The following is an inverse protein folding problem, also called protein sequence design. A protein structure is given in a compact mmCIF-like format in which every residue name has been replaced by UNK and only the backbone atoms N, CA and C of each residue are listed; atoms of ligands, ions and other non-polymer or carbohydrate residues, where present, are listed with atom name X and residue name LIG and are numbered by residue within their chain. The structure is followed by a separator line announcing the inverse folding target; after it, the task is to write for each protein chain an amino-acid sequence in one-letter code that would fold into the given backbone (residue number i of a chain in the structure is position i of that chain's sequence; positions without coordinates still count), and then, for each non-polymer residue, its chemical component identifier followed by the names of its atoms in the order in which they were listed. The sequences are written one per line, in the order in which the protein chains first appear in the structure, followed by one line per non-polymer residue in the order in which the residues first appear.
data_IF_046083674106
#
_entry.id   IF_046083674106
#
_cell.length_a   1.000
_cell.length_b   1.000
_cell.length_c   1.000
_cell.angle_alpha   90.00
_cell.angle_beta   90.00
_cell.angle_gamma   90.00
#
_symmetry.space_group_name_H-M   'P 1'
#
loop_
_entity.id
_entity.type
_entity.pdbx_description
1 polymer ?
#
# COMPACT_ATOMS: atom_id res chain seq x y z
N UNK A 1 -22.91 -13.30 -1.80
CA UNK A 1 -23.32 -14.55 -2.61
C UNK A 1 -24.82 -14.70 -2.29
N UNK A 2 -25.71 -14.30 -1.50
CA UNK A 2 -26.98 -14.95 -1.30
C UNK A 2 -28.10 -14.86 -2.39
N UNK A 3 -27.82 -14.35 -3.56
CA UNK A 3 -28.96 -14.40 -4.46
C UNK A 3 -29.24 -15.32 -5.24
N UNK A 4 -28.26 -16.38 -5.63
CA UNK A 4 -28.11 -17.70 -6.01
C UNK A 4 -29.00 -18.78 -5.59
N UNK A 5 -28.65 -18.35 -3.98
CA UNK A 5 -29.09 -19.16 -2.91
C UNK A 5 -30.57 -19.66 -2.72
N UNK A 6 -31.18 -18.14 -2.27
CA UNK A 6 -32.74 -17.83 -2.37
C UNK A 6 -33.30 -18.37 -4.19
N UNK A 7 -32.58 -18.15 -5.08
CA UNK A 7 -33.12 -18.64 -6.46
C UNK A 7 -33.21 -20.21 -6.33
N UNK A 8 -32.54 -21.02 -5.56
CA UNK A 8 -32.24 -22.32 -5.38
C UNK A 8 -33.47 -22.80 -4.22
N UNK A 9 -33.82 -21.86 -3.15
CA UNK A 9 -34.86 -21.82 -2.40
C UNK A 9 -36.39 -21.64 -3.18
N UNK A 10 -35.87 -21.51 -4.46
CA UNK A 10 -37.98 -21.04 -5.35
C UNK A 10 -38.18 -20.00 -5.33
N UNK A 11 -37.64 -18.84 -4.94
CA UNK A 11 -37.55 -17.24 -4.70
C UNK A 11 -37.66 -16.97 -6.28
N UNK A 12 -38.46 -15.88 -6.75
CA UNK A 12 -38.45 -15.31 -8.28
C UNK A 12 -37.24 -14.17 -8.49
N UNK A 13 -36.99 -13.93 -9.34
CA UNK A 13 -35.71 -12.96 -9.70
C UNK A 13 -36.14 -11.58 -9.11
N UNK A 14 -37.30 -11.28 -8.95
CA UNK A 14 -37.62 -9.70 -8.40
C UNK A 14 -37.59 -9.72 -7.06
N UNK A 15 -37.72 -10.59 -6.26
CA UNK A 15 -37.83 -10.91 -4.59
C UNK A 15 -36.19 -11.41 -4.23
N UNK A 16 -35.49 -12.02 -5.08
CA UNK A 16 -34.31 -12.23 -4.82
C UNK A 16 -33.51 -10.43 -5.24
N UNK A 17 -33.79 -9.83 -6.03
CA UNK A 17 -33.18 -8.07 -6.43
C UNK A 17 -34.06 -7.30 -5.17
N UNK A 18 -34.71 -6.96 -4.61
CA UNK A 18 -35.06 -6.22 -3.71
C UNK A 18 -34.31 -6.74 -2.64
N UNK A 19 -34.32 -8.06 -2.47
CA UNK A 19 -33.66 -8.73 -0.69
C UNK A 19 -32.38 -8.57 -0.93
N UNK A 20 -31.26 -8.66 -2.18
CA UNK A 20 -30.26 -8.48 -2.20
C UNK A 20 -29.95 -6.95 -2.25
N UNK A 21 -30.38 -6.07 -2.86
CA UNK A 21 -30.82 -4.66 -3.15
C UNK A 21 -29.46 -4.92 -4.31
N UNK A 22 -29.69 -5.41 -5.42
CA UNK A 22 -29.16 -5.24 -6.50
C UNK A 22 -30.45 -5.29 -7.68
N UNK A 23 -29.95 -4.33 -8.69
CA UNK A 23 -31.10 -4.58 -10.03
C UNK A 23 -31.19 -5.33 -10.33
N UNK A 24 -32.65 -5.72 -11.19
CA UNK A 24 -33.12 -7.20 -11.51
C UNK A 24 -32.09 -7.86 -12.86
N UNK A 25 -31.35 -6.97 -13.48
CA UNK A 25 -30.50 -7.28 -14.48
C UNK A 25 -29.57 -7.52 -14.17
N UNK A 26 -28.78 -7.72 -12.96
CA UNK A 26 -27.60 -7.91 -11.99
C UNK A 26 -27.81 -9.39 -11.62
N UNK A 27 -29.27 -9.79 -11.17
CA UNK A 27 -29.53 -11.16 -10.68
C UNK A 27 -29.56 -11.65 -11.86
N UNK A 28 -30.41 -11.83 -12.74
CA UNK A 28 -30.42 -12.14 -14.23
C UNK A 28 -28.94 -12.37 -15.15
N UNK A 29 -28.23 -11.42 -14.53
CA UNK A 29 -26.59 -11.97 -15.51
C UNK A 29 -26.34 -12.60 -14.39
N UNK A 30 -26.08 -12.57 -12.91
CA UNK A 30 -25.35 -13.81 -12.25
C UNK A 30 -26.17 -15.50 -12.61
N UNK A 31 -27.51 -15.19 -12.96
CA UNK A 31 -27.70 -16.92 -13.21
C UNK A 31 -27.44 -17.15 -14.37
N UNK A 32 -27.13 -16.36 -15.73
CA UNK A 32 -27.00 -16.20 -17.00
C UNK A 32 -25.52 -16.94 -16.85
N UNK A 33 -24.43 -16.81 -16.06
CA UNK A 33 -22.89 -16.99 -15.55
C UNK A 33 -22.98 -18.27 -15.22
N UNK A 34 -24.16 -18.54 -14.18
CA UNK A 34 -23.90 -19.55 -13.44
C UNK A 34 -24.56 -20.88 -14.18
N UNK A 35 -25.29 -20.74 -15.06
CA UNK A 35 -25.65 -21.61 -16.15
C UNK A 35 -24.65 -22.39 -16.71
N UNK A 36 -23.57 -21.04 -17.74
CA UNK A 36 -22.75 -21.12 -18.53
C UNK A 36 -21.48 -21.98 -17.71
N UNK A 37 -21.05 -21.89 -16.59
CA UNK A 37 -20.03 -22.34 -15.75
C UNK A 37 -20.26 -22.45 -14.44
N UNK A 38 -21.27 -22.68 -13.76
CA UNK A 38 -21.67 -22.78 -12.48
C UNK A 38 -20.91 -21.51 -11.29
N UNK A 39 -21.02 -22.20 -10.45
CA UNK A 39 -19.86 -20.78 -9.28
C UNK A 39 -18.59 -20.25 -9.58
N UNK A 40 -18.07 -21.08 -10.20
CA UNK A 40 -16.13 -20.60 -10.73
C UNK A 40 -16.72 -19.82 -11.64
N UNK A 41 -17.42 -19.13 -12.88
CA UNK A 41 -18.05 -18.44 -13.35
C UNK A 41 -18.59 -17.38 -12.62
N UNK A 42 -19.59 -17.50 -11.98
CA UNK A 42 -20.12 -15.88 -11.19
C UNK A 42 -18.64 -15.60 -10.62
N UNK A 43 -17.98 -16.21 -10.35
CA UNK A 43 -16.62 -15.67 -9.52
C UNK A 43 -15.73 -15.31 -10.07
N UNK A 44 -15.38 -15.74 -11.03
CA UNK A 44 -14.40 -15.10 -11.98
C UNK A 44 -14.98 -14.14 -12.31
N UNK A 45 -15.90 -13.66 -12.50
CA UNK A 45 -16.73 -12.07 -13.06
C UNK A 45 -16.83 -11.41 -12.15
N UNK A 46 -15.27 -10.32 -11.50
CA UNK A 46 -15.26 -9.47 -10.96
C UNK A 46 -16.04 -8.05 -11.21
N UNK A 47 -16.59 -7.50 -10.16
CA UNK A 47 -17.80 -6.42 -10.29
C UNK A 47 -16.91 -5.37 -10.26
N UNK A 48 -16.72 -4.72 -11.52
CA UNK A 48 -14.72 -4.22 -11.86
C UNK A 48 -13.97 -4.81 -12.60
N UNK A 49 -13.84 -3.76 -13.43
CA UNK A 49 -12.63 -4.03 -14.86
C UNK A 49 -11.46 -4.23 -14.31
N UNK A 50 -10.80 -4.48 -15.53
CA UNK A 50 -9.50 -4.92 -15.20
C UNK A 50 -8.65 -3.51 -14.89
N UNK A 51 -8.24 -2.87 -13.23
CA UNK A 51 -7.75 -1.65 -13.37
C UNK A 51 -6.54 -0.97 -14.40
N UNK A 52 -6.21 0.34 -14.66
CA UNK A 52 -5.23 0.66 -14.90
C UNK A 52 -3.99 -0.47 -15.14
N UNK A 53 -3.67 -0.41 -15.98
CA UNK A 53 -2.33 -1.44 -15.68
C UNK A 53 -0.87 -0.81 -15.44
N UNK A 54 -0.37 -1.36 -14.78
CA UNK A 54 1.03 -0.90 -13.77
C UNK A 54 1.44 -0.24 -14.62
N UNK A 55 2.36 0.83 -13.95
CA UNK A 55 3.05 1.51 -15.14
C UNK A 55 4.98 1.37 -15.18
N UNK A 56 5.28 -0.10 -14.46
CA UNK A 56 6.42 -0.52 -14.16
C UNK A 56 6.21 -1.97 -14.68
N UNK A 57 6.95 -2.98 -15.56
CA UNK A 57 6.92 -4.34 -15.45
C UNK A 57 7.27 -4.89 -13.92
N UNK A 58 7.04 -5.62 -13.40
CA UNK A 58 7.67 -6.39 -12.09
C UNK A 58 9.43 -6.85 -12.17
N UNK A 59 10.41 -6.34 -13.36
CA UNK A 59 11.52 -6.52 -13.50
C UNK A 59 11.97 -5.17 -13.42
N UNK A 60 11.30 -4.05 -13.93
CA UNK A 60 11.28 -2.53 -13.34
C UNK A 60 11.18 -2.68 -12.13
N UNK A 61 10.34 -2.92 -11.51
CA UNK A 61 9.65 -2.47 -10.47
C UNK A 61 10.89 -3.49 -8.97
N UNK A 62 11.52 -4.57 -9.46
CA UNK A 62 12.92 -5.15 -8.97
C UNK A 62 13.96 -4.15 -8.92
N UNK A 63 14.32 -3.12 -10.10
CA UNK A 63 15.38 -2.47 -10.51
C UNK A 63 15.04 -1.44 -9.34
N UNK A 64 14.02 -1.10 -9.23
CA UNK A 64 13.05 0.30 -8.34
C UNK A 64 13.76 -0.09 -7.05
N UNK A 65 13.51 -0.89 -6.77
CA UNK A 65 13.59 -1.86 -4.97
C UNK A 65 15.04 -1.55 -5.04
N UNK A 66 15.62 -2.13 -6.05
CA UNK A 66 17.38 -2.31 -5.68
C UNK A 66 17.81 -1.20 -5.60
N UNK A 67 17.72 -0.33 -6.53
CA UNK A 67 18.05 1.23 -6.33
C UNK A 67 17.56 1.93 -5.16
N UNK A 68 16.42 1.94 -4.73
CA UNK A 68 16.45 2.07 -3.03
C UNK A 68 17.05 1.64 -2.05
N UNK A 69 17.25 0.41 -2.39
CA UNK A 69 17.83 0.00 -1.05
C UNK A 69 19.68 0.44 -0.84
N UNK A 70 19.75 0.95 -2.11
CA UNK A 70 21.30 1.43 -1.86
C UNK A 70 21.76 2.80 -1.20
N UNK A 71 19.77 3.33 -1.63
CA UNK A 71 19.74 4.61 0.14
C UNK A 71 20.57 5.68 -0.51
N UNK A 72 20.76 5.71 -1.79
CA UNK A 72 21.32 7.23 -2.80
C UNK A 72 19.93 8.01 -3.13
N UNK A 73 19.02 7.97 -3.02
CA UNK A 73 17.85 8.71 -2.85
C UNK A 73 17.83 9.45 -1.60
N UNK A 74 17.61 11.10 -1.36
CA UNK A 74 17.12 11.41 -0.45
C UNK A 74 15.70 11.86 -0.13
N UNK A 75 14.79 11.76 -1.42
CA UNK A 75 13.73 12.19 -0.82
C UNK A 75 12.56 11.59 -2.28
N UNK A 76 11.18 11.06 -2.40
CA UNK A 76 10.27 10.81 -3.33
C UNK A 76 10.47 11.18 -4.39
N UNK A 77 11.16 12.33 -4.81
CA UNK A 77 11.49 13.78 -5.47
C UNK A 77 12.05 12.67 -6.63
N UNK A 78 13.46 13.10 -5.81
CA UNK A 78 14.90 12.50 -6.68
C UNK A 78 13.85 10.61 -7.49
N UNK A 79 13.97 9.97 -6.50
CA UNK A 79 13.36 8.85 -7.15
C UNK A 79 12.38 9.29 -8.27
N UNK A 80 11.06 9.80 -8.38
CA UNK A 80 10.50 10.01 -9.08
C UNK A 80 11.11 10.52 -10.63
N UNK A 81 12.19 11.07 -10.57
CA UNK A 81 13.10 11.84 -11.90
C UNK A 81 13.83 10.83 -12.40
N UNK A 82 14.37 10.05 -11.05
CA UNK A 82 15.04 8.87 -12.11
C UNK A 82 14.02 7.46 -12.50
N UNK A 83 13.10 7.61 -12.29
CA UNK A 83 12.06 6.53 -12.57
C UNK A 83 11.22 6.99 -14.31
N UNK A 84 11.36 8.27 -14.06
CA UNK A 84 10.75 9.02 -15.35
C UNK A 84 12.33 8.93 -16.32
N UNK A 85 13.55 9.13 -16.00
CA UNK A 85 14.79 9.42 -16.83
C UNK A 85 14.68 7.69 -17.31
N UNK A 86 14.81 6.92 -16.58
CA UNK A 86 15.72 5.37 -16.63
C UNK A 86 14.36 4.89 -17.40
N UNK A 87 13.01 4.81 -17.31
CA UNK A 87 11.77 4.19 -17.65
C UNK A 87 10.80 4.45 -18.55
N UNK A 88 11.04 6.48 -18.52
CA UNK A 88 9.76 7.05 -19.38
C UNK A 88 8.44 7.42 -19.00
N UNK A 89 8.12 6.56 -17.47
CA UNK A 89 6.98 6.88 -16.73
C UNK A 89 7.40 7.98 -15.38
N UNK A 90 5.93 8.46 -16.19
CA UNK A 90 5.42 9.99 -15.05
C UNK A 90 4.71 9.25 -14.24
N UNK A 91 5.34 9.38 -12.55
CA UNK A 91 4.58 9.18 -11.57
C UNK A 91 4.06 10.28 -11.15
N UNK A 92 3.26 10.67 -9.94
CA UNK A 92 3.17 11.85 -8.95
C UNK A 92 4.20 11.59 -8.09
N UNK A 93 4.25 12.38 -6.85
CA UNK A 93 5.17 12.82 -6.00
C UNK A 93 3.95 11.44 -5.14
N UNK A 94 2.94 11.42 -5.03
CA UNK A 94 2.38 10.78 -4.06
C UNK A 94 1.74 9.38 -4.79
N UNK A 95 2.13 8.68 -5.90
CA UNK A 95 2.29 7.83 -6.69
C UNK A 95 3.52 7.00 -6.29
N UNK A 96 4.57 7.86 -6.10
CA UNK A 96 5.75 7.37 -5.72
C UNK A 96 6.14 7.12 -4.59
N UNK A 97 5.29 7.44 -3.65
CA UNK A 97 5.09 6.78 -2.20
C UNK A 97 4.40 5.29 -2.08
N UNK A 98 3.22 5.43 -2.70
CA UNK A 98 2.33 4.28 -2.92
C UNK A 98 3.13 3.25 -3.68
N UNK A 99 3.86 3.30 -4.67
CA UNK A 99 5.03 2.49 -5.19
C UNK A 99 5.85 1.77 -4.20
N UNK A 100 6.35 3.30 -3.41
CA UNK A 100 7.44 2.12 -2.49
C UNK A 100 6.88 1.46 -1.32
N UNK A 101 5.51 1.97 -0.97
CA UNK A 101 4.65 1.13 -0.04
C UNK A 101 4.19 -0.56 -0.88
N UNK A 102 4.07 -0.26 -1.85
CA UNK A 102 3.89 -1.90 -2.83
C UNK A 102 5.19 -2.30 -2.48
N UNK A 103 6.32 -1.82 -2.89
CA UNK A 103 7.51 -2.48 -2.90
C UNK A 103 7.78 -3.29 -1.77
N UNK A 104 7.16 -2.80 -0.38
CA UNK A 104 7.96 -3.01 0.91
C UNK A 104 8.87 -1.89 1.27
N UNK A 105 9.50 -1.08 0.59
CA UNK A 105 10.32 -0.22 0.76
C UNK A 105 10.13 0.90 1.80
N UNK A 106 10.74 0.64 2.92
CA UNK A 106 10.55 1.79 4.46
C UNK A 106 11.81 3.48 4.01
N UNK A 107 10.60 4.66 4.58
CA UNK A 107 11.62 5.34 5.10
C UNK A 107 12.63 4.94 5.72
N UNK A 108 14.18 5.71 5.52
CA UNK A 108 14.81 5.46 6.34
C UNK A 108 14.65 6.39 7.66
N UNK A 109 14.32 5.88 9.10
CA UNK A 109 14.12 6.57 10.53
C UNK A 109 15.77 6.62 11.43
N UNK A 110 15.58 7.49 11.80
CA UNK A 110 16.63 7.63 13.02
C UNK A 110 16.53 6.71 13.77
N UNK A 111 17.94 5.88 14.25
CA UNK A 111 18.24 4.86 15.02
C UNK A 111 17.44 6.06 16.83
N UNK A 112 16.97 5.18 17.64
CA UNK A 112 16.73 5.63 18.85
C UNK A 112 17.91 5.64 19.62
N UNK A 113 18.79 5.50 19.50
CA UNK A 113 20.44 5.37 20.40
C UNK A 113 21.42 5.32 19.62
N UNK A 114 21.97 5.98 19.66
CA UNK A 114 23.32 6.52 18.99
C UNK A 114 24.45 5.70 18.96
N UNK A 115 24.67 4.86 18.29
CA UNK A 115 26.34 3.65 18.97
C UNK A 115 26.80 3.57 19.81
N UNK A 116 27.15 4.77 20.14
CA UNK A 116 28.47 5.28 21.16
C UNK A 116 27.96 5.70 22.50
N UNK A 117 26.27 5.79 22.68
CA UNK A 117 25.56 5.89 23.59
C UNK A 117 26.13 5.16 24.44
N UNK A 118 27.09 6.02 25.32
CA UNK A 118 26.76 4.93 27.10
C UNK A 118 25.88 5.59 27.92
N UNK A 119 24.83 4.46 28.23
CA UNK A 119 23.51 5.12 29.01
C UNK A 119 24.31 5.42 30.43
N UNK A 120 25.26 4.63 31.46
CA UNK A 120 25.78 4.56 32.43
C UNK A 120 26.59 6.31 32.57
N UNK A 121 27.07 6.61 31.49
CA UNK A 121 27.78 8.09 30.92
C UNK A 121 26.50 8.96 31.29
N UNK A 122 25.77 8.39 30.41
CA UNK A 122 24.26 9.93 30.22
C UNK A 122 23.75 9.81 31.57
N UNK A 123 23.12 8.56 32.51
CA UNK A 123 22.58 8.46 33.79
C UNK A 123 23.64 9.48 34.70
N UNK A 124 25.37 9.18 34.66
CA UNK A 124 26.39 10.20 35.82
C UNK A 124 25.89 11.29 35.51
N UNK A 125 26.13 11.93 33.68
CA UNK A 125 25.99 13.30 33.75
C UNK A 125 24.37 14.03 33.94
N UNK A 126 23.54 13.39 33.98
CA UNK A 126 21.97 13.78 34.43
C UNK A 126 22.21 13.92 35.98
N UNK A 127 22.80 13.67 37.03
CA UNK A 127 22.83 13.28 38.14
C UNK A 127 23.94 14.45 38.55
N UNK A 128 24.79 14.74 37.70
CA UNK A 128 26.20 16.34 38.12
C UNK A 128 25.89 17.34 37.12
N UNK A 129 24.21 17.66 36.70
CA UNK A 129 24.44 18.86 35.89
C UNK A 129 23.86 19.95 36.67
N UNK A 130 24.78 20.65 36.39
CA UNK A 130 25.10 22.06 37.01
C UNK A 130 25.18 22.17 38.10
N UNK A 131 26.60 21.85 38.94
CA UNK A 131 27.07 23.13 40.03
C UNK A 131 28.48 23.52 39.75
N UNK A 132 28.43 24.65 38.57
CA UNK A 132 29.21 25.52 38.65
C UNK A 132 28.84 27.16 38.78
N UNK A 133 28.86 27.60 39.76
CA UNK A 133 28.80 29.22 39.04
C UNK A 133 30.22 29.17 38.72
N UNK A 134 29.49 30.35 37.73
CA UNK A 134 31.53 30.85 37.52
C UNK A 134 31.01 32.02 38.34
N UNK A 135 32.14 31.99 39.32
CA UNK A 135 32.57 33.42 39.73
C UNK A 135 33.41 33.59 38.96
N UNK A 136 33.15 35.75 38.43
CA UNK A 136 33.83 35.89 37.60
C UNK A 136 34.72 36.81 38.40
N UNK A 137 35.89 36.98 38.24
CA UNK A 137 37.06 37.48 39.49
C UNK A 137 37.28 39.02 38.30
N UNK A 138 37.37 39.82 39.29
CA UNK A 138 37.69 41.23 39.28
C UNK A 138 38.98 41.43 38.53
#
# INVERSE_FOLDING_TARGET
MHGLWLLRDGWRLGEVSEVVGVHYRTVQRWVAWYRVGGLAAVQAHKMGGTGQAPFLTSAQEAEVAAAVATGRFRTGEELRAWIAERFGVAYTVGGVYSLLERLRCRPKVPRPMHAKADRAAQEAWKKGGFSKRLVRRA
#
